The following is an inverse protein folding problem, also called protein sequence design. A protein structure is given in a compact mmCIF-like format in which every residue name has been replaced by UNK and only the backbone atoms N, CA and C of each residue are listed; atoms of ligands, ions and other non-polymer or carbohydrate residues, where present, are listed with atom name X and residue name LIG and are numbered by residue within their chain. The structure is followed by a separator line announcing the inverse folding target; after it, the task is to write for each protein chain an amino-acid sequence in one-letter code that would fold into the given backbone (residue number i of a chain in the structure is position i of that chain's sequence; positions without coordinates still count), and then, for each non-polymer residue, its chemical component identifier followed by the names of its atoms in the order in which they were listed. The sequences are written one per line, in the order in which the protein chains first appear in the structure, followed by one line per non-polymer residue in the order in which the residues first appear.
data_IF_601715032808
#
_entry.id   IF_601715032808
#
_cell.length_a   1.000
_cell.length_b   1.000
_cell.length_c   1.000
_cell.angle_alpha   90.00
_cell.angle_beta   90.00
_cell.angle_gamma   90.00
#
_symmetry.space_group_name_H-M   'P 1'
#
loop_
_entity.id
_entity.type
_entity.pdbx_description
1 polymer ?
#
# COMPACT_ATOMS: atom_id res chain seq x y z
N UNK A 1 25.64 -2.34 53.85
CA UNK A 1 25.09 -3.02 51.90
C UNK A 1 23.92 -2.24 51.53
N UNK A 2 23.80 -2.30 50.32
CA UNK A 2 23.34 -1.79 49.18
C UNK A 2 21.64 -0.89 49.52
N UNK A 3 21.44 0.21 49.24
CA UNK A 3 20.24 0.67 49.00
C UNK A 3 20.72 1.85 47.52
N UNK A 4 20.59 0.84 46.37
CA UNK A 4 21.15 1.33 45.28
C UNK A 4 20.87 0.55 44.15
N UNK A 5 19.04 0.40 44.48
CA UNK A 5 18.16 -0.25 43.27
C UNK A 5 16.73 0.19 42.83
N UNK A 6 16.64 1.55 42.69
CA UNK A 6 15.56 1.72 41.87
C UNK A 6 15.75 2.81 41.31
N UNK A 7 16.73 3.44 40.16
CA UNK A 7 16.26 4.42 39.47
C UNK A 7 16.78 3.53 37.65
N UNK A 8 17.86 2.87 37.93
CA UNK A 8 18.27 2.50 36.65
C UNK A 8 17.25 1.22 36.53
N UNK A 9 16.16 0.50 36.83
CA UNK A 9 14.85 -0.25 36.64
C UNK A 9 13.41 0.79 35.78
N UNK A 10 13.63 1.92 36.27
CA UNK A 10 12.32 2.83 35.45
C UNK A 10 12.65 3.43 34.24
N UNK A 11 13.97 3.50 34.23
CA UNK A 11 14.47 4.00 32.75
C UNK A 11 14.49 3.02 31.71
N UNK A 12 15.13 1.70 32.26
CA UNK A 12 14.32 0.75 31.41
C UNK A 12 13.26 0.64 31.25
N UNK A 13 12.00 0.40 31.64
CA UNK A 13 10.58 0.50 32.06
C UNK A 13 10.35 1.34 30.85
N UNK A 14 10.22 2.93 30.82
CA UNK A 14 10.15 3.71 30.22
C UNK A 14 10.91 3.77 28.47
N UNK A 15 11.68 3.66 28.24
CA UNK A 15 12.57 3.64 27.47
C UNK A 15 12.09 2.05 26.24
N UNK A 16 11.15 0.70 26.71
CA UNK A 16 10.52 0.01 26.61
C UNK A 16 9.59 0.16 26.17
N UNK A 17 8.56 1.17 26.81
CA UNK A 17 7.52 1.81 25.99
C UNK A 17 7.31 2.94 25.30
N UNK A 18 8.20 3.84 24.92
CA UNK A 18 8.88 4.27 23.74
C UNK A 18 8.66 3.60 22.65
N UNK A 19 9.61 2.34 22.22
CA UNK A 19 9.87 1.58 21.50
C UNK A 19 8.09 0.95 21.09
N UNK A 20 7.48 0.11 21.69
CA UNK A 20 6.33 -0.08 21.39
C UNK A 20 5.30 0.65 20.69
N UNK A 21 5.08 2.19 21.03
CA UNK A 21 4.48 3.07 20.30
C UNK A 21 5.19 3.53 19.45
N UNK A 22 6.57 3.63 18.45
CA UNK A 22 6.95 3.99 17.56
C UNK A 22 6.49 2.77 16.29
N UNK A 23 6.70 1.28 16.55
CA UNK A 23 6.19 0.30 16.32
C UNK A 23 4.94 0.20 15.75
N UNK A 24 4.40 0.80 16.33
CA UNK A 24 2.59 0.74 15.87
C UNK A 24 2.41 1.66 14.66
N UNK A 25 3.49 3.09 14.31
CA UNK A 25 3.39 3.73 13.62
C UNK A 25 3.90 3.58 12.26
N UNK A 26 4.50 2.94 12.40
CA UNK A 26 5.20 2.47 10.92
C UNK A 26 4.50 1.77 9.81
N UNK A 27 3.43 0.79 10.42
CA UNK A 27 2.61 0.09 9.35
C UNK A 27 1.76 0.93 9.29
N UNK A 28 1.63 1.90 8.89
CA UNK A 28 0.45 3.07 8.52
C UNK A 28 0.03 3.67 6.98
N UNK A 29 1.95 3.33 6.63
CA UNK A 29 2.10 3.61 5.09
C UNK A 29 2.16 2.57 4.29
N UNK A 30 1.98 1.12 4.16
CA UNK A 30 1.83 0.02 3.93
C UNK A 30 0.56 -0.15 3.32
N UNK A 31 0.17 1.13 2.30
CA UNK A 31 -1.02 0.78 1.44
C UNK A 31 -1.25 -0.69 0.22
N UNK A 32 -1.25 -1.61 1.12
CA UNK A 32 -1.45 -2.78 0.49
C UNK A 32 -2.76 -2.80 0.04
N UNK A 33 -2.93 -2.33 -1.08
CA UNK A 33 -4.05 -2.45 -2.39
C UNK A 33 -4.13 -4.05 -2.50
N UNK A 34 -3.88 -5.23 -1.46
CA UNK A 34 -4.03 -6.75 -2.15
C UNK A 34 -5.40 -6.91 -2.61
N UNK A 35 -6.50 -5.95 -2.90
CA UNK A 35 -7.77 -6.23 -3.19
C UNK A 35 -8.84 -4.65 -3.41
N UNK A 36 -9.44 -4.68 -4.58
CA UNK A 36 -10.02 -4.09 -4.69
C UNK A 36 -11.53 -4.52 -4.58
N UNK A 37 -12.19 -3.73 -3.97
CA UNK A 37 -14.18 -4.46 -3.40
C UNK A 37 -14.93 -3.13 -4.47
N UNK A 38 -14.51 -1.92 -4.36
CA UNK A 38 -15.46 -1.41 -5.51
C UNK A 38 -13.94 -0.76 -6.54
N UNK A 39 -14.82 -0.62 -7.79
CA UNK A 39 -13.85 -0.20 -9.24
C UNK A 39 -14.74 1.28 -9.23
N UNK A 40 -13.95 2.23 -9.77
CA UNK A 40 -14.12 3.86 -10.23
C UNK A 40 -14.57 3.77 -11.91
N UNK A 41 -14.87 4.43 -12.24
CA UNK A 41 -15.25 4.18 -13.68
C UNK A 41 -14.76 5.95 -14.85
N UNK A 42 -14.00 6.91 -13.11
CA UNK A 42 -13.33 8.01 -13.73
C UNK A 42 -11.98 7.72 -13.09
N UNK A 43 -10.81 8.30 -14.40
CA UNK A 43 -9.89 8.77 -13.60
C UNK A 43 -9.11 9.98 -13.75
N UNK A 44 -9.33 10.59 -12.46
CA UNK A 44 -9.18 12.05 -12.27
C UNK A 44 -7.21 12.74 -11.82
N UNK A 45 -6.64 12.60 -13.00
CA UNK A 45 -5.35 12.58 -13.36
C UNK A 45 -3.94 11.87 -14.47
N UNK A 46 -3.04 12.54 -14.38
CA UNK A 46 -2.13 11.62 -14.82
C UNK A 46 -1.68 10.40 -14.29
N UNK A 47 -2.08 9.22 -14.82
CA UNK A 47 -1.36 7.90 -14.18
C UNK A 47 0.05 7.60 -14.20
N UNK A 48 0.52 7.54 -13.18
CA UNK A 48 2.18 7.32 -12.33
C UNK A 48 2.35 5.94 -12.95
N UNK A 49 1.78 4.87 -11.94
CA UNK A 49 2.02 3.58 -12.15
C UNK A 49 0.37 2.74 -12.53
N UNK A 50 0.49 1.77 -12.78
CA UNK A 50 -0.85 0.65 -13.48
C UNK A 50 -0.28 -0.63 -13.19
N UNK A 51 -1.21 -1.38 -12.05
CA UNK A 51 -0.92 -2.88 -12.03
C UNK A 51 -2.85 -3.42 -12.52
N UNK A 52 -2.42 -4.72 -13.24
CA UNK A 52 -3.51 -5.28 -13.03
C UNK A 52 -3.63 -6.06 -11.82
N UNK A 53 -5.48 -5.86 -11.11
CA UNK A 53 -5.41 -7.16 -10.36
C UNK A 53 -6.55 -8.04 -10.66
N UNK A 54 -6.42 -9.32 -10.90
CA UNK A 54 -7.25 -10.58 -11.10
C UNK A 54 -7.93 -10.99 -9.90
N UNK A 55 -8.98 -11.40 -10.74
CA UNK A 55 -10.11 -11.72 -9.57
C UNK A 55 -9.83 -12.98 -8.48
N UNK A 56 -9.61 -12.68 -7.08
CA UNK A 56 -8.91 -13.81 -6.15
C UNK A 56 -9.91 -13.38 -4.90
N UNK A 57 -10.37 -14.30 -4.72
CA UNK A 57 -10.95 -14.48 -3.11
C UNK A 57 -11.95 -13.33 -3.00
N UNK A 58 -12.97 -13.25 -3.41
CA UNK A 58 -13.80 -12.06 -3.64
C UNK A 58 -13.45 -10.78 -3.57
N UNK A 59 -12.01 -10.34 -4.33
CA UNK A 59 -11.46 -9.68 -4.93
C UNK A 59 -12.32 -8.95 -6.21
N UNK A 60 -12.42 -7.97 -6.38
CA UNK A 60 -13.14 -7.79 -8.00
C UNK A 60 -11.83 -7.31 -8.64
N UNK A 61 -11.82 -7.79 -10.02
CA UNK A 61 -10.94 -7.58 -11.47
C UNK A 61 -10.96 -6.50 -11.56
N UNK A 62 -9.79 -5.53 -11.30
CA UNK A 62 -9.52 -4.36 -11.53
C UNK A 62 -8.12 -3.58 -11.76
N UNK A 63 -7.99 -2.47 -12.39
CA UNK A 63 -6.81 -1.73 -12.74
C UNK A 63 -6.57 -0.69 -11.23
N UNK A 64 -5.36 -1.05 -10.97
CA UNK A 64 -5.03 -0.66 -9.72
C UNK A 64 -4.12 0.74 -10.24
N UNK A 65 -4.52 2.12 -10.16
CA UNK A 65 -3.42 3.67 -10.30
C UNK A 65 -3.12 3.49 -9.75
N UNK A 66 -1.78 4.22 -10.24
CA UNK A 66 -1.41 5.44 -8.88
C UNK A 66 -1.18 6.74 -9.72
N UNK A 67 -1.93 7.58 -8.86
CA UNK A 67 -1.73 9.16 -9.66
C UNK A 67 -0.86 9.91 -8.94
N UNK A 68 -0.55 9.83 -7.76
CA UNK A 68 0.63 10.70 -7.18
C UNK A 68 0.84 10.04 -6.05
N UNK A 69 2.28 10.13 -5.03
CA UNK A 69 2.54 9.21 -4.02
C UNK A 69 1.83 8.99 -3.37
N UNK A 70 0.81 9.79 -3.08
CA UNK A 70 -0.46 9.05 -1.90
C UNK A 70 -1.47 8.91 -2.46
N UNK A 71 -1.51 8.76 -3.69
CA UNK A 71 -2.85 8.43 -4.31
C UNK A 71 -3.18 7.32 -5.52
N UNK A 72 -3.98 6.58 -4.90
CA UNK A 72 -4.19 4.84 -5.48
C UNK A 72 -5.73 4.92 -5.59
N UNK A 73 -5.84 4.23 -7.03
CA UNK A 73 -7.04 4.26 -7.27
C UNK A 73 -7.29 2.74 -7.88
N UNK A 74 -8.85 2.60 -7.23
CA UNK A 74 -9.06 1.07 -8.24
C UNK A 74 -10.30 1.64 -9.61
N UNK A 75 -9.55 0.94 -10.39
CA UNK A 75 -10.02 1.53 -12.43
C UNK A 75 -11.04 -0.23 -12.43
N UNK A 76 -12.01 0.05 -13.08
CA UNK A 76 -12.88 -1.01 -13.67
C UNK A 76 -12.13 -1.43 -14.57
N UNK A 77 -11.90 -2.87 -14.88
CA UNK A 77 -10.78 -3.82 -16.45
C UNK A 77 -11.41 -3.02 -17.50
N UNK A 78 -12.96 -2.76 -17.65
CA UNK A 78 -13.88 -2.08 -18.87
C UNK A 78 -13.76 -0.62 -19.49
N UNK A 79 -12.67 0.12 -18.39
CA UNK A 79 -12.16 1.54 -18.84
C UNK A 79 -11.83 1.70 -19.95
N UNK A 80 -12.49 2.14 -20.95
CA UNK A 80 -11.85 2.34 -22.03
C UNK A 80 -10.33 2.97 -22.54
N UNK A 81 -10.55 4.04 -21.91
CA UNK A 81 -9.05 4.68 -21.60
C UNK A 81 -7.80 3.96 -21.30
N UNK A 82 -7.99 3.12 -20.49
CA UNK A 82 -6.83 2.80 -19.79
C UNK A 82 -6.22 1.47 -20.98
N UNK A 83 -7.51 0.40 -21.36
CA UNK A 83 -7.61 -0.44 -22.31
C UNK A 83 -6.65 0.51 -24.12
N UNK A 84 -7.29 1.53 -24.35
CA UNK A 84 -6.52 2.20 -25.50
C UNK A 84 -5.26 1.97 -25.05
N UNK A 85 -4.60 3.03 -24.01
CA UNK A 85 -3.25 3.10 -23.75
C UNK A 85 -2.25 1.69 -23.73
N UNK A 86 -3.27 0.80 -23.24
CA UNK A 86 -2.31 -0.30 -23.10
C UNK A 86 -1.91 -1.31 -24.09
N UNK A 87 -3.22 -1.41 -25.37
CA UNK A 87 -3.46 -1.37 -26.46
C UNK A 87 -2.25 -0.70 -27.81
N UNK A 88 -2.32 0.49 -27.67
CA UNK A 88 -0.82 1.48 -28.17
C UNK A 88 0.08 1.61 -27.33
N UNK A 89 0.85 0.61 -25.84
CA UNK A 89 2.03 0.47 -25.71
C UNK A 89 2.20 1.72 -24.49
N UNK A 90 1.77 2.66 -24.41
CA UNK A 90 1.77 3.77 -23.60
C UNK A 90 1.80 3.54 -22.33
N UNK A 91 1.15 2.33 -21.73
CA UNK A 91 0.42 1.93 -20.57
C UNK A 91 1.15 0.64 -20.53
N UNK A 92 1.71 0.00 -19.75
CA UNK A 92 2.19 -1.32 -18.83
C UNK A 92 1.95 -1.17 -17.74
N UNK A 93 0.35 -2.62 -17.46
CA UNK A 93 -0.10 -2.61 -16.54
C UNK A 93 0.40 -4.08 -16.21
N UNK A 94 1.38 -4.65 -15.24
CA UNK A 94 2.04 -5.55 -14.87
C UNK A 94 0.61 -6.35 -14.26
N UNK A 95 0.42 -7.47 -14.24
CA UNK A 95 -0.24 -8.22 -13.46
C UNK A 95 0.19 -8.67 -12.05
N UNK A 96 1.81 -8.51 -11.94
CA UNK A 96 2.08 -8.47 -10.16
C UNK A 96 2.37 -7.49 -9.76
N UNK A 97 1.36 -7.31 -8.33
CA UNK A 97 1.91 -6.31 -7.52
C UNK A 97 3.29 -6.67 -7.16
N UNK A 98 4.53 -7.00 -7.91
CA UNK A 98 5.47 -6.72 -7.51
C UNK A 98 5.52 -6.71 -5.96
N UNK A 99 5.61 -7.31 -4.72
CA UNK A 99 6.02 -7.00 -3.51
C UNK A 99 7.67 -6.57 -3.74
N UNK A 100 8.14 -5.27 -3.05
CA UNK A 100 9.40 -5.23 -3.14
C UNK A 100 10.25 -5.51 -2.44
N UNK A 101 9.52 -6.18 -1.67
CA UNK A 101 9.88 -6.69 -0.31
C UNK A 101 9.96 -7.99 -0.25
N UNK A 102 10.53 -9.08 -0.72
CA UNK A 102 10.75 -10.34 -0.02
C UNK A 102 12.68 -10.40 -0.08
N UNK A 103 12.62 -10.21 0.91
CA UNK A 103 14.08 -10.21 1.70
C UNK A 103 13.55 -10.56 3.57
#
# INVERSE_FOLDING_TARGET
MWKNLSVSRWIFLLSFAVVMLVSASEASNFLQLSCCYEVDNKIRGRIQECFKLRKKGGCAEAFVIRLSRTKWQCISPTHKRINERIKKGDLKCPSAFKRRFED
#
